data_IF_232864332330
#
_entry.id   IF_232864332330
#
_cell.length_a   1.000
_cell.length_b   1.000
_cell.length_c   1.000
_cell.angle_alpha   90.00
_cell.angle_beta   90.00
_cell.angle_gamma   90.00
#
_symmetry.space_group_name_H-M   'P 1'
#
loop_
_entity.id
_entity.type
_entity.pdbx_description
1 polymer ?
#
# COMPACT_ATOMS: atom_id res chain seq x y z
N UNK A 1 -5.87 4.10 21.34
CA UNK A 1 -5.45 2.91 21.63
C UNK A 1 -4.61 2.20 20.60
N UNK A 2 -5.06 2.50 19.74
CA UNK A 2 -3.53 2.07 18.31
C UNK A 2 -2.45 2.53 18.44
N UNK A 3 -1.93 3.39 18.77
CA UNK A 3 -0.36 4.08 19.30
C UNK A 3 -0.06 2.66 20.63
N UNK A 4 -0.79 2.79 20.90
CA UNK A 4 -0.54 1.73 22.82
C UNK A 4 -0.37 0.72 22.44
N UNK A 5 -1.15 -0.30 21.39
CA UNK A 5 -1.34 -1.40 20.82
C UNK A 5 -0.03 -2.05 19.99
N UNK A 6 0.64 -0.76 19.67
CA UNK A 6 1.95 -0.73 18.88
C UNK A 6 3.04 -0.64 19.66
N UNK A 7 2.97 -0.75 21.05
CA UNK A 7 3.80 -0.85 22.28
C UNK A 7 3.41 -1.68 22.79
N UNK A 8 4.42 -3.10 23.36
CA UNK A 8 4.10 -4.07 24.33
C UNK A 8 2.90 -4.04 25.61
N UNK A 9 2.03 -3.86 24.98
CA UNK A 9 1.18 -3.80 26.20
C UNK A 9 -0.28 -4.84 26.05
N UNK A 10 0.13 -5.98 26.57
CA UNK A 10 -0.42 -7.23 26.43
C UNK A 10 -2.10 -6.80 26.85
N UNK A 11 -2.51 -6.30 28.37
CA UNK A 11 -4.21 -6.04 28.11
C UNK A 11 -4.37 -4.69 26.75
N UNK A 12 -4.18 -4.19 26.35
CA UNK A 12 -4.42 -3.21 25.04
C UNK A 12 -4.74 -3.50 23.90
N UNK A 13 -4.08 -4.47 23.76
CA UNK A 13 -3.95 -5.48 22.61
C UNK A 13 -5.34 -6.70 22.63
N UNK A 14 -5.84 -7.07 23.70
CA UNK A 14 -7.31 -7.89 24.24
C UNK A 14 -8.23 -7.50 24.47
N UNK A 15 -8.10 -6.02 24.88
CA UNK A 15 -9.39 -5.24 25.01
C UNK A 15 -9.65 -4.36 23.48
N UNK A 16 -8.88 -4.37 22.82
CA UNK A 16 -9.39 -4.07 21.50
C UNK A 16 -9.82 -5.55 21.03
N UNK A 17 -8.72 -6.35 20.71
CA UNK A 17 -9.24 -7.95 20.35
C UNK A 17 -11.00 -8.05 20.85
N UNK A 18 -11.33 -8.06 21.85
CA UNK A 18 -12.74 -7.66 22.67
C UNK A 18 -13.66 -7.16 22.36
N UNK A 19 -13.18 -5.62 21.88
CA UNK A 19 -14.18 -4.82 21.14
C UNK A 19 -14.42 -5.11 19.90
N UNK A 20 -13.16 -5.60 19.17
CA UNK A 20 -13.80 -5.25 17.29
C UNK A 20 -14.11 -6.89 17.79
N UNK A 21 -13.80 -8.16 18.09
CA UNK A 21 -14.41 -9.12 17.89
C UNK A 21 -15.23 -10.08 18.61
N UNK A 22 -15.81 -9.42 19.50
CA UNK A 22 -16.25 -9.76 21.22
C UNK A 22 -15.73 -10.51 22.00
N UNK A 23 -14.33 -11.29 21.74
CA UNK A 23 -13.68 -11.83 22.26
C UNK A 23 -12.37 -11.96 21.39
N UNK A 24 -10.84 -12.77 22.56
CA UNK A 24 -9.48 -13.00 21.87
C UNK A 24 -9.48 -13.84 20.51
N UNK A 25 -10.36 -14.69 20.60
CA UNK A 25 -10.49 -15.89 20.01
C UNK A 25 -11.21 -15.78 18.74
N UNK A 26 -12.35 -14.90 18.51
CA UNK A 26 -12.78 -14.65 17.58
C UNK A 26 -11.83 -13.81 16.79
N UNK A 27 -11.20 -12.88 17.32
CA UNK A 27 -10.02 -11.77 16.99
C UNK A 27 -8.97 -12.82 15.85
N UNK A 28 -8.15 -13.47 16.94
CA UNK A 28 -7.09 -14.63 16.31
C UNK A 28 -7.69 -15.06 15.50
N UNK A 29 -8.97 -15.57 15.05
CA UNK A 29 -9.36 -16.49 14.04
C UNK A 29 -9.59 -15.68 12.69
N UNK A 30 -9.99 -14.70 12.67
CA UNK A 30 -9.75 -13.45 12.01
C UNK A 30 -8.28 -13.16 11.36
N UNK A 31 -7.65 -13.15 12.44
CA UNK A 31 -5.84 -12.79 11.97
C UNK A 31 -5.92 -13.58 11.24
N UNK A 32 -5.54 -14.97 11.52
CA UNK A 32 -5.55 -16.12 10.18
C UNK A 32 -6.20 -16.35 9.26
N UNK A 33 -7.24 -15.52 9.02
CA UNK A 33 -8.05 -15.45 7.89
C UNK A 33 -7.15 -14.23 7.11
N UNK A 34 -6.89 -13.21 7.70
CA UNK A 34 -6.49 -12.11 6.91
C UNK A 34 -5.20 -12.68 6.86
N UNK A 35 -4.42 -13.41 7.23
CA UNK A 35 -3.07 -13.83 7.02
C UNK A 35 -3.30 -14.86 5.54
N UNK A 36 -3.94 -15.42 6.00
CA UNK A 36 -4.59 -16.20 4.64
C UNK A 36 -4.80 -15.54 3.12
N UNK A 37 -5.85 -14.86 3.24
CA UNK A 37 -5.93 -13.82 2.47
C UNK A 37 -4.96 -13.36 1.79
N UNK A 38 -3.54 -12.64 2.47
CA UNK A 38 -2.49 -11.88 2.29
C UNK A 38 -1.65 -12.93 1.91
N UNK A 39 -2.05 -14.16 1.59
CA UNK A 39 -0.73 -15.19 1.14
C UNK A 39 0.19 -15.53 2.11
N UNK A 40 0.31 -15.27 3.77
CA UNK A 40 0.97 -15.55 4.34
C UNK A 40 1.31 -17.18 4.81
N UNK A 41 2.15 -17.49 3.59
CA UNK A 41 2.24 -19.29 4.20
C UNK A 41 2.87 -19.77 4.94
N UNK A 42 3.28 -19.09 5.86
CA UNK A 42 4.60 -19.85 6.85
C UNK A 42 4.27 -18.76 8.14
N UNK A 43 2.81 -18.59 8.81
CA UNK A 43 2.51 -17.87 9.71
C UNK A 43 0.83 -18.53 10.39
N UNK A 44 1.07 -18.31 11.37
CA UNK A 44 -0.20 -18.75 12.54
C UNK A 44 0.02 -18.24 14.01
N UNK A 45 -1.01 -17.72 13.89
CA UNK A 45 -1.51 -16.53 15.41
C UNK A 45 -2.05 -17.39 16.14
N UNK A 46 -1.95 -17.43 17.53
CA UNK A 46 -2.05 -18.04 18.43
C UNK A 46 -3.16 -17.15 19.78
N UNK A 47 -2.42 -15.66 19.38
CA UNK A 47 -2.74 -14.34 20.73
C UNK A 47 -2.53 -13.26 19.85
N UNK A 48 -3.64 -12.74 19.96
CA UNK A 48 -3.58 -10.87 19.65
C UNK A 48 -2.29 -9.91 19.48
N UNK A 49 -1.18 -10.74 20.76
CA UNK A 49 -0.11 -9.52 21.47
C UNK A 49 1.20 -10.11 21.08
N UNK A 50 1.20 -11.31 20.03
CA UNK A 50 2.47 -11.70 19.65
C UNK A 50 3.33 -12.07 20.77
N UNK A 51 2.56 -12.73 22.49
CA UNK A 51 3.52 -13.57 23.30
C UNK A 51 3.80 -15.25 22.84
N UNK A 52 4.91 -16.03 23.36
CA UNK A 52 5.31 -16.52 22.68
C UNK A 52 4.38 -17.96 23.58
N UNK A 53 3.45 -18.93 22.63
CA UNK A 53 2.75 -19.79 22.82
C UNK A 53 3.01 -20.41 21.72
N UNK A 54 2.71 -21.91 21.90
CA UNK A 54 3.29 -23.39 21.50
C UNK A 54 1.81 -23.26 19.68
N UNK A 55 3.15 -23.15 18.66
CA UNK A 55 2.25 -23.25 17.22
C UNK A 55 2.02 -21.47 16.54
N UNK A 56 2.63 -20.24 17.57
CA UNK A 56 2.66 -19.15 16.85
C UNK A 56 3.95 -18.73 16.27
N UNK A 57 3.68 -18.77 15.02
CA UNK A 57 5.18 -18.20 14.40
C UNK A 57 4.89 -17.60 13.35
N UNK A 58 5.49 -17.33 12.33
CA UNK A 58 6.00 -16.23 11.17
C UNK A 58 7.06 -16.08 10.59
N UNK A 59 7.15 -16.17 9.06
CA UNK A 59 8.25 -15.59 8.69
C UNK A 59 8.45 -13.87 8.04
N UNK A 60 9.86 -13.71 8.15
CA UNK A 60 10.05 -12.28 7.74
C UNK A 60 9.62 -12.08 6.38
N UNK A 61 9.81 -12.75 5.43
CA UNK A 61 8.67 -12.75 4.29
C UNK A 61 7.20 -11.65 4.27
N UNK A 62 6.65 -13.24 5.48
CA UNK A 62 5.15 -12.69 5.42
C UNK A 62 4.68 -11.43 6.70
N UNK A 63 5.59 -11.38 7.04
CA UNK A 63 5.54 -10.46 7.69
C UNK A 63 5.44 -8.45 6.63
N UNK A 64 6.55 -9.12 5.95
CA UNK A 64 7.23 -7.78 4.98
C UNK A 64 5.24 -7.77 4.22
N UNK A 65 4.87 -8.74 3.82
CA UNK A 65 3.50 -8.79 3.17
C UNK A 65 2.58 -8.27 4.27
N UNK A 66 2.45 -8.55 5.33
CA UNK A 66 1.76 -8.00 6.34
C UNK A 66 2.04 -6.03 6.38
N UNK A 67 3.00 -5.84 6.34
CA UNK A 67 3.41 -4.75 6.44
C UNK A 67 3.05 -3.79 5.65
N UNK A 68 3.18 -4.14 4.25
CA UNK A 68 2.90 -3.86 3.09
C UNK A 68 1.33 -3.30 2.85
N UNK A 69 0.39 -4.54 3.28
CA UNK A 69 -1.08 -3.96 3.35
C UNK A 69 -0.93 -2.97 4.24
N UNK A 70 -0.47 -3.00 5.65
CA UNK A 70 -0.89 -1.80 6.25
C UNK A 70 -0.67 -0.37 5.96
N UNK A 71 0.28 -0.46 5.45
CA UNK A 71 1.10 1.04 4.81
C UNK A 71 0.56 1.11 3.27
N UNK A 72 0.07 0.37 2.55
CA UNK A 72 -0.67 0.66 1.26
C UNK A 72 -1.93 0.75 1.69
N UNK A 73 -2.89 0.42 2.41
CA UNK A 73 -4.62 0.21 2.57
C UNK A 73 -5.08 1.19 3.23
N UNK A 74 -3.58 1.53 4.85
CA UNK A 74 -4.08 2.03 5.73
C UNK A 74 -3.45 3.26 6.22
N UNK A 75 -2.38 4.26 5.44
CA UNK A 75 -1.73 5.10 5.63
C UNK A 75 -1.78 5.77 6.77
N UNK A 76 -3.34 5.67 7.39
CA UNK A 76 -3.28 6.22 8.58
C UNK A 76 -2.59 5.88 9.58
N UNK A 77 -1.95 4.46 9.38
CA UNK A 77 -0.93 3.84 10.69
C UNK A 77 0.04 4.92 10.52
N UNK A 78 0.20 5.67 9.85
CA UNK A 78 1.66 6.44 10.01
C UNK A 78 1.50 7.44 11.22
N UNK A 79 0.17 8.22 11.05
CA UNK A 79 -0.60 9.27 12.18
C UNK A 79 0.29 8.28 13.82
N UNK A 80 0.36 6.96 13.71
CA UNK A 80 0.86 6.36 15.21
C UNK A 80 2.25 6.21 15.08
N UNK A 81 2.56 5.47 14.23
CA UNK A 81 3.48 4.68 13.95
C UNK A 81 5.03 5.73 14.00
N UNK A 82 5.04 7.48 13.51
CA UNK A 82 6.00 8.32 13.62
C UNK A 82 6.12 8.92 14.79
N UNK A 83 4.82 9.09 15.99
CA UNK A 83 4.85 9.04 17.49
C UNK A 83 6.52 8.82 17.92
N UNK A 84 6.79 9.96 18.44
CA UNK A 84 8.14 9.78 18.77
C UNK A 84 7.70 9.43 20.61
N UNK A 85 7.27 10.53 20.92
CA UNK A 85 6.77 10.44 22.57
C UNK A 85 5.18 11.03 22.73
N UNK A 86 4.50 9.66 23.58
CA UNK A 86 3.11 10.48 24.30
C UNK A 86 3.47 10.38 25.62
N UNK A 87 2.72 11.41 26.23
CA UNK A 87 2.04 11.25 27.39
C UNK A 87 0.47 10.70 27.74
N UNK A 88 0.81 9.83 28.64
CA UNK A 88 -0.76 9.45 28.91
C UNK A 88 -0.84 9.48 30.07
N UNK A 89 -2.24 10.10 30.57
CA UNK A 89 -2.81 9.94 31.33
C UNK A 89 -3.36 8.92 32.09
N UNK A 90 -3.48 8.36 33.35
CA UNK A 90 -3.79 7.34 33.27
C UNK A 90 -4.44 7.70 35.01
N UNK A 91 -6.20 7.37 34.15
CA UNK A 91 -7.48 8.03 35.87
C UNK A 91 -7.94 6.60 35.87
N UNK A 92 -7.39 6.41 37.32
CA UNK A 92 -7.95 5.45 37.99
C UNK A 92 -8.87 5.91 39.56
N UNK A 93 -9.31 4.86 39.96
CA UNK A 93 -10.40 4.81 41.42
C UNK A 93 -9.28 5.92 42.37
N UNK A 94 -7.83 5.78 42.43
CA UNK A 94 -6.94 6.56 43.04
C UNK A 94 -6.58 7.52 43.34
N UNK A 95 -6.92 8.24 42.12
CA UNK A 95 -6.27 9.91 41.04
C UNK A 95 -5.77 9.28 39.62
N UNK A 96 -5.58 10.46 39.18
CA UNK A 96 -4.89 10.92 37.72
C UNK A 96 -3.21 10.57 37.97
N UNK A 97 -2.58 9.64 37.11
CA UNK A 97 -1.01 9.93 37.02
C UNK A 97 -0.75 9.65 35.50
N UNK A 98 0.31 10.92 35.39
CA UNK A 98 0.47 10.56 33.90
C UNK A 98 2.05 10.06 33.69
N UNK A 99 1.83 9.21 32.41
CA UNK A 99 3.35 8.36 32.35
C UNK A 99 3.49 8.88 30.67
N UNK A 100 4.77 8.92 30.40
CA UNK A 100 5.42 8.66 29.02
C UNK A 100 5.79 7.59 28.42
N UNK A 101 5.10 7.47 27.34
CA UNK A 101 4.90 6.28 26.46
C UNK A 101 6.34 7.00 25.52
N UNK A 102 7.88 6.43 25.12
CA UNK A 102 8.57 6.00 23.97
C UNK A 102 8.51 5.33 23.14
N UNK A 103 8.76 5.41 21.63
CA UNK A 103 8.64 4.25 20.67
C UNK A 103 9.52 3.72 20.39
N UNK A 104 9.45 2.32 20.64
CA UNK A 104 10.86 1.57 20.70
C UNK A 104 11.35 1.52 19.40
N UNK A 105 10.99 1.70 18.50
CA UNK A 105 11.57 1.83 16.95
C UNK A 105 12.04 2.84 16.78
N UNK A 106 14.03 2.62 17.07
CA UNK A 106 14.82 3.64 17.48
C UNK A 106 15.49 4.42 16.28
N UNK A 107 14.59 3.29 15.24
CA UNK A 107 15.22 4.14 13.66
C UNK A 107 14.87 5.03 12.78
N UNK A 108 13.52 5.75 13.67
CA UNK A 108 12.60 7.06 13.54
C UNK A 108 13.63 8.24 13.88
N UNK A 109 14.59 8.23 15.06
CA UNK A 109 15.06 9.21 15.08
C UNK A 109 16.70 8.99 14.09
N UNK A 110 17.17 7.73 13.97
CA UNK A 110 18.63 7.96 13.66
C UNK A 110 18.40 7.61 12.09
N UNK A 111 17.56 7.26 10.99
CA UNK A 111 17.23 6.68 10.12
C UNK A 111 16.46 8.09 8.88
N UNK A 112 16.98 8.23 8.24
CA UNK A 112 16.15 9.54 7.46
C UNK A 112 15.45 9.02 6.55
N UNK A 113 14.41 9.30 6.29
CA UNK A 113 13.20 8.96 5.78
C UNK A 113 12.38 7.88 6.59
N UNK A 114 12.74 7.38 7.67
CA UNK A 114 12.01 5.85 8.40
C UNK A 114 10.77 6.49 8.92
N UNK A 115 9.45 6.07 8.80
CA UNK A 115 8.26 6.15 9.05
C UNK A 115 7.25 4.82 9.73
N UNK A 116 8.46 4.14 10.19
CA UNK A 116 7.43 2.55 10.87
C UNK A 116 8.08 1.82 10.95
N UNK A 117 7.95 0.23 11.06
CA UNK A 117 6.67 -0.07 11.25
C UNK A 117 6.71 -0.46 13.08
N UNK A 118 7.05 -1.42 13.21
CA UNK A 118 7.04 -2.25 14.95
C UNK A 118 8.08 -3.07 14.99
N UNK A 119 8.68 -2.79 16.12
CA UNK A 119 9.49 -3.67 17.25
C UNK A 119 8.97 -4.95 17.77
N UNK A 120 9.45 -6.27 18.15
CA UNK A 120 8.95 -7.24 18.54
C UNK A 120 10.19 -7.56 19.06
N UNK A 121 10.27 -8.76 20.47
CA UNK A 121 11.39 -8.96 21.18
C UNK A 121 10.63 -10.14 22.49
N UNK A 122 10.86 -11.34 22.42
CA UNK A 122 11.08 -12.40 23.40
C UNK A 122 12.22 -12.98 23.33
N UNK A 123 11.98 -14.06 24.89
CA UNK A 123 13.52 -14.44 25.15
C UNK A 123 13.73 -16.06 23.92
N UNK A 124 12.30 -16.44 23.55
CA UNK A 124 13.14 -16.93 22.30
C UNK A 124 12.62 -16.37 21.09
N UNK A 125 12.70 -15.38 20.78
CA UNK A 125 12.32 -14.48 19.74
C UNK A 125 13.29 -13.63 19.09
N UNK A 126 13.91 -13.54 20.21
CA UNK A 126 15.15 -12.28 20.16
C UNK A 126 14.73 -10.97 19.51
N UNK A 127 15.48 -10.30 18.91
CA UNK A 127 15.40 -9.03 18.40
C UNK A 127 14.73 -9.02 16.67
N UNK A 128 13.33 -8.19 16.86
CA UNK A 128 13.03 -8.54 15.66
C UNK A 128 12.21 -6.54 15.49
N UNK A 129 12.73 -6.41 13.77
CA UNK A 129 12.00 -5.00 13.05
C UNK A 129 11.41 -5.46 12.61
N UNK A 130 10.27 -4.76 12.08
CA UNK A 130 9.72 -4.58 10.76
C UNK A 130 9.70 -3.18 10.47
N UNK A 131 11.01 -2.45 9.78
CA UNK A 131 11.06 -0.93 9.46
C UNK A 131 10.54 -0.49 8.10
N UNK A 132 10.15 0.40 8.04
CA UNK A 132 9.51 1.21 6.90
C UNK A 132 10.49 2.37 6.64
N UNK A 133 10.95 2.80 5.75
CA UNK A 133 11.07 3.87 5.29
C UNK A 133 10.84 4.48 3.50
N UNK A 134 10.65 5.92 3.45
CA UNK A 134 10.28 6.49 2.04
C UNK A 134 11.54 7.47 1.58
N UNK A 135 11.80 7.38 0.84
CA UNK A 135 12.69 8.23 -0.07
C UNK A 135 12.39 8.49 -1.62
N UNK A 136 12.59 9.56 -2.16
CA UNK A 136 12.50 10.24 -3.54
C UNK A 136 11.46 9.33 -4.34
N UNK A 137 9.95 9.27 -2.97
CA UNK A 137 8.90 8.02 -3.47
C UNK A 137 9.49 7.11 -3.85
N UNK A 138 9.96 6.39 -3.33
CA UNK A 138 10.41 5.31 -3.07
C UNK A 138 9.79 4.35 -1.86
N UNK A 139 9.25 3.74 -1.13
CA UNK A 139 8.92 3.55 -0.21
C UNK A 139 8.97 1.82 0.39
N UNK A 140 10.19 1.52 1.27
CA UNK A 140 10.62 0.39 1.33
C UNK A 140 10.41 -0.17 2.74
N UNK A 141 10.51 -1.85 2.58
CA UNK A 141 10.33 -2.36 3.65
C UNK A 141 11.50 -3.38 4.22
N UNK A 142 12.03 -3.41 5.63
CA UNK A 142 12.98 -3.97 5.89
C UNK A 142 12.66 -5.03 7.18
N UNK A 143 12.68 -6.43 7.36
CA UNK A 143 12.52 -7.01 7.69
C UNK A 143 13.63 -7.42 8.30
N UNK A 144 13.60 -7.72 9.72
CA UNK A 144 14.60 -8.70 10.27
C UNK A 144 14.32 -9.09 11.68
N UNK A 145 14.74 -10.22 11.71
CA UNK A 145 14.16 -11.72 13.26
C UNK A 145 15.76 -12.14 13.60
N UNK A 146 15.05 -12.36 14.93
CA UNK A 146 16.35 -13.11 15.52
C UNK A 146 17.67 -12.83 15.79
N UNK A 147 17.82 -10.83 15.78
CA UNK A 147 18.90 -10.28 16.25
C UNK A 147 19.26 -10.53 17.86
N UNK A 148 20.48 -10.75 17.75
CA UNK A 148 20.94 -10.63 19.48
C UNK A 148 20.80 -9.70 20.12
N UNK A 149 20.66 -8.28 19.47
CA UNK A 149 20.57 -7.07 20.37
C UNK A 149 19.76 -6.41 20.02
N UNK A 150 19.00 -5.46 20.50
CA UNK A 150 18.40 -4.22 20.33
C UNK A 150 18.49 -3.09 19.33
N UNK A 151 20.32 -2.95 19.61
CA UNK A 151 21.15 -2.26 18.73
C UNK A 151 21.26 -2.99 17.27
N UNK A 152 21.86 -4.52 17.09
CA UNK A 152 22.05 -4.40 15.93
C UNK A 152 20.72 -4.49 14.98
N UNK A 153 19.36 -5.30 15.35
CA UNK A 153 18.40 -5.02 14.44
C UNK A 153 17.67 -3.94 14.36
N UNK A 154 18.26 -2.59 14.56
CA UNK A 154 17.88 -1.52 13.95
C UNK A 154 19.28 -1.05 13.21
N UNK A 155 20.60 -1.55 13.60
CA UNK A 155 21.53 -1.44 12.12
C UNK A 155 21.48 -2.08 10.93
N UNK A 156 21.01 -3.57 11.33
CA UNK A 156 20.95 -4.72 10.01
C UNK A 156 19.33 -4.01 9.69
N UNK A 157 18.84 -3.50 9.76
CA UNK A 157 17.35 -2.86 8.81
C UNK A 157 17.83 -1.80 8.53
N UNK A 158 18.46 -0.66 8.78
CA UNK A 158 19.49 0.44 8.35
C UNK A 158 20.42 -0.09 6.91
N UNK A 159 20.73 -0.77 7.05
CA UNK A 159 21.64 -1.66 6.17
C UNK A 159 20.73 -1.90 4.83
N UNK A 160 20.00 -2.91 5.69
CA UNK A 160 18.98 -3.46 4.31
C UNK A 160 18.18 -2.65 3.27
N UNK A 161 18.25 -1.31 4.49
CA UNK A 161 17.14 -0.14 3.92
C UNK A 161 18.16 0.42 3.14
N UNK A 162 19.40 1.02 3.46
CA UNK A 162 20.40 1.69 2.21
C UNK A 162 21.09 0.82 0.98
N UNK A 163 21.15 -0.23 1.00
CA UNK A 163 21.25 -1.31 -0.17
C UNK A 163 20.18 -0.94 -0.68
N UNK A 164 18.83 -1.51 -0.40
CA UNK A 164 17.50 -1.13 -1.35
C UNK A 164 17.49 0.13 -1.79
N UNK A 165 17.88 0.92 -0.70
CA UNK A 165 17.96 2.44 -1.65
C UNK A 165 19.08 2.66 -3.08
N UNK A 166 20.34 2.01 -2.60
CA UNK A 166 21.23 2.11 -3.26
C UNK A 166 20.89 1.67 -5.38
N UNK A 167 19.97 0.62 -4.80
CA UNK A 167 19.52 -0.31 -6.16
C UNK A 167 18.51 0.01 -7.01
N UNK A 168 17.55 0.96 -5.55
CA UNK A 168 16.28 0.99 -6.14
C UNK A 168 15.66 2.33 -7.15
N UNK A 169 15.60 2.39 -8.51
CA UNK A 169 15.14 3.78 -9.53
C UNK A 169 13.77 3.74 -9.55
N UNK A 170 13.52 4.94 -9.33
CA UNK A 170 11.88 4.93 -10.14
C UNK A 170 11.95 5.70 -11.56
N UNK A 171 11.02 4.78 -12.29
CA UNK A 171 11.01 5.44 -13.55
C UNK A 171 9.57 5.58 -13.54
N UNK A 172 9.56 7.63 -14.02
CA UNK A 172 8.22 8.32 -14.09
C UNK A 172 7.90 8.59 -15.44
N UNK A 173 6.86 7.96 -16.05
CA UNK A 173 6.28 9.00 -17.63
C UNK A 173 5.77 9.77 -17.18
N UNK A 174 7.07 11.05 -17.38
CA UNK A 174 6.68 12.53 -17.91
C UNK A 174 5.98 12.88 -18.97
N UNK A 175 6.24 11.95 -20.01
CA UNK A 175 5.98 12.03 -21.43
C UNK A 175 5.13 11.07 -22.27
N UNK A 176 3.64 10.61 -21.44
CA UNK A 176 2.76 9.79 -22.36
C UNK A 176 2.40 9.73 -23.50
N UNK A 177 2.23 9.03 -24.41
CA UNK A 177 1.59 9.62 -25.94
C UNK A 177 0.58 10.20 -25.78
N UNK A 178 0.50 11.16 -26.34
CA UNK A 178 -1.09 12.21 -26.85
C UNK A 178 -1.98 11.12 -27.14
N UNK A 179 -3.32 11.33 -26.52
CA UNK A 179 -4.31 10.16 -26.86
C UNK A 179 -5.08 11.39 -27.93
N UNK A 180 -5.46 10.63 -28.72
CA UNK A 180 -6.17 11.12 -29.75
C UNK A 180 -8.07 10.80 -29.15
N UNK A 181 -8.93 11.28 -29.72
CA UNK A 181 -10.33 10.92 -29.42
C UNK A 181 -10.51 9.69 -30.11
N UNK A 182 -11.69 9.00 -29.60
CA UNK A 182 -12.27 7.64 -29.91
C UNK A 182 -13.55 7.57 -30.29
N UNK A 183 -14.10 6.72 -31.52
CA UNK A 183 -14.93 6.34 -32.18
C UNK A 183 -16.19 6.45 -31.06
N UNK A 184 -16.70 6.86 -30.57
CA UNK A 184 -18.43 6.17 -30.10
C UNK A 184 -19.46 5.44 -31.08
N UNK A 185 -19.92 4.40 -30.98
CA UNK A 185 -20.96 3.80 -31.83
C UNK A 185 -22.06 4.60 -30.86
N UNK A 186 -23.71 4.60 -31.52
CA UNK A 186 -24.88 4.64 -30.87
C UNK A 186 -24.88 5.65 -29.92
N UNK A 187 -23.84 7.21 -30.16
CA UNK A 187 -23.85 7.95 -29.25
C UNK A 187 -24.07 9.15 -30.03
N UNK A 188 -24.62 10.37 -28.91
CA UNK A 188 -25.01 11.45 -28.73
C UNK A 188 -23.68 12.62 -29.65
N UNK A 189 -22.38 11.57 -29.89
CA UNK A 189 -21.24 12.14 -29.94
C UNK A 189 -20.36 10.88 -31.08
N UNK A 190 -20.32 11.30 -32.28
CA UNK A 190 -19.05 10.48 -33.10
C UNK A 190 -17.90 9.94 -32.32
N UNK A 191 -17.09 11.00 -31.43
CA UNK A 191 -15.80 10.92 -31.09
C UNK A 191 -15.64 11.57 -29.75
N UNK A 192 -15.52 10.87 -28.63
CA UNK A 192 -14.93 11.39 -27.30
C UNK A 192 -13.84 11.84 -26.68
N UNK A 193 -13.34 12.48 -26.45
CA UNK A 193 -12.27 12.86 -25.58
C UNK A 193 -11.90 12.15 -24.54
N UNK A 194 -10.24 11.70 -24.31
CA UNK A 194 -10.29 10.82 -23.34
C UNK A 194 -8.66 11.57 -22.20
N UNK A 195 -8.28 11.17 -21.36
CA UNK A 195 -7.38 11.49 -20.35
C UNK A 195 -6.67 10.21 -19.88
N UNK A 196 -5.28 10.30 -19.14
CA UNK A 196 -4.97 9.16 -18.60
C UNK A 196 -5.34 9.34 -17.01
N UNK A 197 -6.00 8.13 -15.86
CA UNK A 197 -5.88 8.13 -14.96
C UNK A 197 -5.04 8.63 -13.84
N UNK A 198 -3.58 8.80 -14.55
CA UNK A 198 -2.23 9.00 -13.48
C UNK A 198 -1.03 8.76 -14.20
N UNK A 199 -0.21 9.55 -13.89
CA UNK A 199 0.77 9.02 -14.54
C UNK A 199 1.55 7.76 -14.53
N UNK A 200 1.99 7.15 -15.11
CA UNK A 200 2.88 5.67 -14.77
C UNK A 200 4.00 6.00 -13.82
N UNK A 201 4.21 4.85 -13.13
CA UNK A 201 5.47 5.16 -12.26
C UNK A 201 6.01 3.24 -12.18
N UNK A 202 6.87 3.03 -11.93
CA UNK A 202 7.21 1.86 -12.04
C UNK A 202 8.93 2.29 -11.09
N UNK A 203 9.22 0.99 -10.39
CA UNK A 203 10.65 1.01 -9.61
C UNK A 203 11.21 -0.23 -9.87
N UNK A 204 12.59 0.25 -10.45
CA UNK A 204 13.52 -0.97 -10.84
C UNK A 204 14.92 -1.05 -9.72
N UNK A 205 15.10 -1.97 -9.79
CA UNK A 205 16.21 -2.64 -8.34
C UNK A 205 17.69 -3.09 -9.75
N UNK A 206 17.65 -2.55 -10.45
CA UNK A 206 18.30 -2.57 -11.32
C UNK A 206 18.82 -1.46 -12.16
N UNK A 207 19.81 -1.24 -12.81
CA UNK A 207 20.29 -0.28 -13.37
C UNK A 207 18.97 0.00 -14.44
N UNK A 208 18.63 1.49 -15.64
CA UNK A 208 17.75 0.89 -16.53
C UNK A 208 17.82 1.80 -17.62
N UNK A 209 17.84 1.34 -18.79
CA UNK A 209 18.08 2.09 -20.05
C UNK A 209 16.41 2.72 -20.27
N UNK A 210 16.08 3.81 -19.75
CA UNK A 210 15.10 3.75 -20.46
C UNK A 210 14.08 4.00 -22.07
N UNK A 211 15.62 3.29 -22.95
CA UNK A 211 14.99 3.45 -24.23
C UNK A 211 14.58 2.05 -24.37
N UNK A 212 14.85 1.49 -23.71
CA UNK A 212 13.86 -0.21 -23.52
C UNK A 212 12.41 0.10 -22.83
N UNK A 213 11.82 0.82 -22.54
CA UNK A 213 10.86 0.89 -22.42
C UNK A 213 9.69 1.24 -23.70
N UNK A 214 8.75 0.55 -23.55
CA UNK A 214 8.24 0.41 -24.68
C UNK A 214 6.31 1.01 -24.39
N UNK A 215 5.58 1.71 -24.98
CA UNK A 215 4.12 2.07 -24.61
C UNK A 215 3.21 1.62 -25.90
N UNK A 216 2.49 0.95 -25.26
CA UNK A 216 0.88 0.77 -26.39
C UNK A 216 0.29 1.24 -25.21
N UNK A 217 -0.99 2.39 -26.44
CA UNK A 217 -2.04 2.39 -26.25
C UNK A 217 -3.04 1.41 -26.60
N UNK A 218 -3.90 0.77 -25.68
CA UNK A 218 -5.02 0.41 -26.23
C UNK A 218 -6.50 0.34 -25.79
N UNK A 219 -7.56 0.69 -26.72
CA UNK A 219 -8.52 1.35 -26.27
C UNK A 219 -9.48 -0.19 -26.56
N UNK A 220 -10.69 0.01 -25.69
CA UNK A 220 -11.83 -1.12 -26.16
C UNK A 220 -12.08 -0.94 -27.60
N UNK A 221 -12.45 -2.37 -28.05
CA UNK A 221 -13.09 -2.10 -29.47
C UNK A 221 -14.61 -2.13 -28.87
N UNK A 222 -14.86 -1.47 -30.20
CA UNK A 222 -15.97 -1.23 -30.49
C UNK A 222 -17.28 -0.63 -29.17
N UNK A 223 -16.36 0.77 -29.25
CA UNK A 223 -16.99 1.47 -27.58
C UNK A 223 -18.26 1.98 -27.91
N UNK A 224 -19.11 1.87 -26.77
CA UNK A 224 -20.78 2.30 -27.85
C UNK A 224 -21.57 2.73 -26.17
N UNK A 225 -22.72 3.80 -26.76
CA UNK A 225 -22.89 4.51 -26.08
C UNK A 225 -23.72 3.48 -24.84
N UNK A 226 -24.32 4.31 -24.24
CA UNK A 226 -23.74 5.27 -22.96
C UNK A 226 -22.47 4.96 -22.55
N UNK A 227 -22.03 5.85 -22.34
CA UNK A 227 -20.62 6.38 -22.14
C UNK A 227 -20.36 7.29 -20.60
N UNK A 228 -20.33 7.00 -19.41
CA UNK A 228 -20.19 8.05 -18.85
C UNK A 228 -18.77 8.69 -18.37
N UNK A 229 -18.65 9.95 -17.72
CA UNK A 229 -17.44 10.68 -17.32
C UNK A 229 -16.40 9.95 -16.52
N UNK A 230 -15.70 9.63 -16.98
CA UNK A 230 -13.97 8.71 -16.10
C UNK A 230 -14.67 7.27 -16.03
N UNK A 231 -15.48 6.53 -17.13
CA UNK A 231 -15.38 5.39 -17.08
C UNK A 231 -14.43 4.89 -18.20
N UNK A 232 -13.84 3.48 -17.40
CA UNK A 232 -12.94 3.15 -18.72
C UNK A 232 -12.53 2.83 -19.73
N UNK A 233 -11.86 3.49 -21.10
CA UNK A 233 -12.11 3.11 -22.02
C UNK A 233 -11.06 2.38 -22.75
N UNK A 234 -10.38 2.09 -22.16
CA UNK A 234 -8.62 1.87 -22.57
C UNK A 234 -7.92 1.68 -21.50
N UNK A 235 -6.02 1.50 -21.85
CA UNK A 235 -5.06 1.47 -20.93
C UNK A 235 -3.85 1.39 -21.90
N UNK A 236 -2.78 2.56 -20.93
CA UNK A 236 -1.18 2.32 -21.86
C UNK A 236 -1.22 1.17 -20.58
N UNK A 237 -0.28 0.41 -21.92
CA UNK A 237 0.61 -0.93 -20.99
C UNK A 237 2.40 -0.49 -21.56
N UNK A 238 2.97 -0.50 -20.45
CA UNK A 238 4.54 -0.59 -20.51
C UNK A 238 5.00 -1.80 -20.26
N UNK A 239 6.09 -1.88 -21.12
CA UNK A 239 6.97 -3.06 -20.88
C UNK A 239 8.06 -2.72 -21.27
N UNK A 240 9.14 -3.50 -20.03
CA UNK A 240 10.68 -3.31 -20.30
C UNK A 240 11.24 -4.54 -20.91
N UNK A 241 12.04 -4.71 -21.82
CA UNK A 241 13.19 -5.54 -22.32
C UNK A 241 11.82 -6.71 -22.65
N UNK A 242 10.45 -6.18 -23.59
CA UNK A 242 9.74 -6.87 -23.52
C UNK A 242 8.73 -7.61 -22.58
N UNK A 243 9.18 -7.62 -21.13
CA UNK A 243 8.24 -7.89 -20.37
C UNK A 243 7.53 -7.03 -19.64
N UNK A 244 6.19 -7.40 -19.47
CA UNK A 244 4.78 -6.34 -19.01
C UNK A 244 5.55 -6.12 -17.49
N UNK A 245 5.95 -4.14 -17.45
CA UNK A 245 6.22 -3.83 -16.05
C UNK A 245 4.96 -2.90 -15.55
N UNK A 246 3.34 -2.82 -16.40
CA UNK A 246 2.31 -2.00 -15.92
C UNK A 246 1.38 -1.42 -16.47
N UNK A 247 0.72 -0.97 -16.43
CA UNK A 247 -0.19 -0.10 -17.48
C UNK A 247 -1.22 0.70 -16.33
N UNK A 248 -1.65 2.09 -16.91
CA UNK A 248 -2.24 2.92 -16.42
C UNK A 248 -4.10 3.14 -17.35
N UNK A 249 -5.07 3.27 -16.87
CA UNK A 249 -5.72 3.24 -17.34
C UNK A 249 -6.41 4.46 -18.31
N UNK A 250 -7.14 4.74 -19.19
CA UNK A 250 -7.38 5.92 -19.73
C UNK A 250 -9.18 5.26 -19.54
N UNK A 251 -9.19 7.29 -19.50
CA UNK A 251 -10.94 7.57 -19.00
C UNK A 251 -11.78 8.72 -19.89
N UNK A 252 -13.10 8.02 -19.80
CA UNK A 252 -13.63 9.15 -20.88
C UNK A 252 -13.46 10.35 -20.74
N UNK A 253 -13.30 11.90 -20.88
CA UNK A 253 -13.31 13.09 -20.64
C UNK A 253 -14.45 13.46 -19.97
N UNK A 254 -15.37 12.85 -20.54
CA UNK A 254 -17.20 13.24 -20.82
C UNK A 254 -18.51 12.53 -20.96
N UNK A 255 -19.41 12.72 -20.36
CA UNK A 255 -20.61 11.98 -20.82
C UNK A 255 -20.96 11.80 -21.92
N UNK A 256 -21.03 10.43 -22.73
CA UNK A 256 -21.84 10.49 -24.48
C UNK A 256 -23.38 9.96 -23.59
N UNK A 257 -23.96 10.03 -24.49
CA UNK A 257 -26.10 9.41 -23.72
C UNK A 257 -26.06 8.80 -25.54
N UNK A 258 -26.88 8.05 -25.40
CA UNK A 258 -27.34 7.00 -26.44
C UNK A 258 -27.96 7.91 -27.29
N UNK A 259 -27.63 8.44 -28.68
CA UNK A 259 -27.94 8.68 -29.55
C UNK A 259 -29.80 8.38 -29.44
N UNK A 260 -30.79 9.00 -30.24
CA UNK A 260 -31.89 8.69 -30.43
C UNK A 260 -32.46 9.11 -31.67
N UNK A 261 -33.71 9.05 -32.67
CA UNK A 261 -34.00 9.31 -33.92
C UNK A 261 -33.65 10.31 -34.02
N UNK A 262 -34.18 11.25 -33.51
CA UNK A 262 -34.00 13.14 -33.57
C UNK A 262 -32.72 13.48 -34.08
N UNK A 263 -31.28 12.68 -33.04
CA UNK A 263 -30.25 13.55 -32.99
C UNK A 263 -29.51 12.51 -34.38
N UNK A 264 -30.15 11.60 -35.42
CA UNK A 264 -29.45 11.05 -36.90
C UNK A 264 -30.78 11.94 -37.76
N UNK A 265 -31.90 12.35 -37.41
CA UNK A 265 -32.29 13.65 -38.32
C UNK A 265 -31.78 14.38 -38.81
N UNK A 266 -31.61 15.53 -37.21
CA UNK A 266 -30.72 16.89 -36.54
C UNK A 266 -29.00 16.38 -37.81
N UNK A 267 -28.41 15.31 -37.36
CA UNK A 267 -27.63 15.49 -38.52
C UNK A 267 -27.42 15.02 -39.50
N UNK A 268 -28.00 14.74 -40.26
CA UNK A 268 -28.69 14.20 -41.87
C UNK A 268 -29.00 15.92 -42.19
N UNK A 269 -29.59 16.53 -41.92
CA UNK A 269 -30.10 18.06 -42.00
C UNK A 269 -29.09 19.01 -42.24
N UNK A 270 -28.25 18.66 -41.43
CA UNK A 270 -26.51 19.73 -41.30
C UNK A 270 -25.89 19.15 -42.46
N UNK A 271 -25.92 18.16 -42.51
CA UNK A 271 -24.80 17.69 -43.68
C UNK A 271 -25.33 17.77 -44.99
N UNK A 272 -26.47 18.56 -45.40
CA UNK A 272 -27.10 18.61 -46.43
C UNK A 272 -26.52 19.94 -47.13
#
# INVERSE_FOLDING_TARGET
>A
MIFKSLLPLYATCVAMAEHISGSEDAFVAKMNEKAQVLGMKHTHFVNCCGLDADGHYTSARDIALMSRELITNHPDIFHYTTIWMENITHVTKRGESEFGLSNTNKLLRHYQGATGLKTGSTSKAGFCLSATAERNHISLIAVVMACQSAKERVKDCASLLDYGFSLCKIYTDKQPPALSTVPVHNGTKEFISCKYKKNFSYVFTSEINQNNIQKKVVFQKNLSAPIKKNQIIGRLEYSYNNKKIGKVSILASETVGKAKYTDYLQKLLLNL
#
